data_IF_195443393136
#
_entry.id   IF_195443393136
#
_cell.length_a   1.000
_cell.length_b   1.000
_cell.length_c   1.000
_cell.angle_alpha   90.00
_cell.angle_beta   90.00
_cell.angle_gamma   90.00
#
_symmetry.space_group_name_H-M   'P 1'
#
loop_
_entity.id
_entity.type
_entity.pdbx_description
1 polymer ?
#
# COMPACT_ATOMS: atom_id res chain seq x y z
N UNK A 1 -6.89 -17.54 15.66
CA UNK A 1 -7.27 -16.77 14.48
C UNK A 1 -6.94 -17.43 13.06
N UNK A 2 -7.05 -17.26 11.73
CA UNK A 2 -6.69 -17.38 10.85
C UNK A 2 -5.57 -16.39 10.37
N UNK A 3 -4.07 -16.54 9.62
CA UNK A 3 -3.43 -16.06 9.56
C UNK A 3 -4.12 -14.64 8.37
N UNK A 4 -3.74 -13.25 8.26
CA UNK A 4 -4.64 -12.42 7.09
C UNK A 4 -3.57 -12.67 6.11
N UNK A 5 -4.10 -13.29 4.69
CA UNK A 5 -3.66 -13.16 3.41
C UNK A 5 -2.82 -12.04 3.04
N UNK A 6 -2.07 -12.07 1.90
CA UNK A 6 -1.50 -11.04 1.23
C UNK A 6 -2.69 -10.36 0.48
N UNK A 7 -3.24 -11.24 -0.56
CA UNK A 7 -4.12 -10.88 -1.28
C UNK A 7 -5.30 -9.89 -0.10
N UNK A 8 -5.97 -10.60 0.89
CA UNK A 8 -6.88 -9.82 1.61
C UNK A 8 -6.10 -8.42 2.29
N UNK A 9 -4.85 -8.60 2.65
CA UNK A 9 -4.43 -7.25 2.95
C UNK A 9 -4.68 -6.45 1.46
N UNK A 10 -3.73 -6.56 0.81
CA UNK A 10 -3.97 -5.51 -0.59
C UNK A 10 -5.56 -5.29 -0.74
N UNK A 11 -6.95 -5.97 -0.56
CA UNK A 11 -8.29 -5.49 -1.01
C UNK A 11 -8.45 -4.65 0.48
N UNK A 12 -7.93 -4.97 1.57
CA UNK A 12 -8.48 -3.94 2.65
C UNK A 12 -7.59 -2.76 2.46
N UNK A 13 -6.41 -2.86 2.78
CA UNK A 13 -5.41 -1.23 1.93
C UNK A 13 -6.15 -0.18 1.09
N UNK A 14 -6.60 -1.43 0.14
CA UNK A 14 -7.14 -0.28 -1.50
C UNK A 14 -8.47 0.23 -0.63
N UNK A 15 -9.37 -0.31 0.08
CA UNK A 15 -10.84 0.42 0.31
C UNK A 15 -10.50 1.22 1.11
N UNK A 16 -9.39 1.45 1.87
CA UNK A 16 -8.79 2.46 2.94
C UNK A 16 -8.32 4.06 2.04
N UNK A 17 -7.61 3.88 0.55
CA UNK A 17 -6.85 4.24 0.41
C UNK A 17 -8.07 5.22 -0.90
N UNK A 18 -8.05 6.44 -0.30
CA UNK A 18 -8.81 7.85 -1.23
C UNK A 18 -8.17 8.09 -1.98
N UNK A 19 -8.33 8.60 -3.55
CA UNK A 19 -8.17 9.36 -4.90
C UNK A 19 -6.61 10.54 -4.50
N UNK A 20 -7.30 11.36 -3.48
CA UNK A 20 -6.12 12.27 -2.43
C UNK A 20 -5.04 11.62 -1.86
N UNK A 21 -5.52 10.20 -1.13
CA UNK A 21 -4.37 9.34 -0.69
C UNK A 21 -3.33 9.32 -1.51
N UNK A 22 -3.65 8.24 -2.87
CA UNK A 22 -3.31 8.06 -4.01
C UNK A 22 -2.01 9.13 -4.29
N UNK A 23 -2.95 10.24 -4.58
CA UNK A 23 -2.29 11.55 -4.88
C UNK A 23 -0.88 11.89 -4.48
N UNK A 24 -1.17 11.62 -3.10
CA UNK A 24 0.31 11.86 -1.96
C UNK A 24 1.25 10.87 -2.10
N UNK A 25 1.22 9.73 -2.42
CA UNK A 25 2.14 8.62 -2.88
C UNK A 25 2.39 8.98 -3.98
N UNK A 26 1.93 9.77 -4.87
CA UNK A 26 2.35 9.98 -6.32
C UNK A 26 3.40 11.09 -6.21
N UNK A 27 3.41 11.60 -5.26
CA UNK A 27 3.99 13.02 -4.76
C UNK A 27 5.10 12.34 -4.02
N UNK A 28 4.75 11.70 -3.40
CA UNK A 28 6.21 11.03 -2.43
C UNK A 28 7.18 10.11 -3.47
N UNK A 29 6.98 9.36 -4.28
CA UNK A 29 7.46 8.68 -4.93
C UNK A 29 8.06 9.14 -6.20
N UNK A 30 7.15 10.72 -6.54
CA UNK A 30 7.83 11.22 -8.01
C UNK A 30 7.29 10.75 -9.20
N UNK A 31 6.12 10.18 -9.20
CA UNK A 31 5.57 9.31 -10.58
C UNK A 31 5.12 10.25 -11.36
N UNK A 32 5.90 9.84 -12.16
CA UNK A 32 5.66 10.15 -13.75
C UNK A 32 3.99 10.49 -13.93
N UNK A 33 3.49 11.88 -14.65
CA UNK A 33 2.14 11.89 -14.37
C UNK A 33 1.35 10.85 -15.03
N UNK A 34 1.90 10.20 -16.74
CA UNK A 34 1.32 9.33 -16.88
C UNK A 34 1.23 7.53 -16.00
N UNK A 35 1.58 7.86 -15.19
CA UNK A 35 1.72 6.79 -13.96
C UNK A 35 0.62 7.29 -13.21
N UNK A 36 0.68 8.58 -12.47
CA UNK A 36 -0.75 8.67 -11.61
C UNK A 36 -1.84 9.05 -11.86
N UNK A 37 -2.17 9.25 -13.33
CA UNK A 37 -3.11 8.87 -14.41
C UNK A 37 -4.18 8.03 -14.53
N UNK A 38 -3.21 6.71 -13.85
CA UNK A 38 -3.63 4.95 -14.33
C UNK A 38 -3.52 4.75 -12.72
N UNK A 39 -2.96 5.04 -11.86
CA UNK A 39 -2.71 4.63 -10.78
C UNK A 39 -4.09 5.18 -9.59
N UNK A 40 -4.95 6.07 -10.08
CA UNK A 40 -5.81 6.74 -9.08
C UNK A 40 -6.76 5.98 -8.04
N UNK A 41 -6.78 4.75 -8.31
CA UNK A 41 -7.21 3.88 -7.47
C UNK A 41 -6.48 3.09 -6.15
N UNK A 42 -6.92 2.47 -4.85
CA UNK A 42 -5.83 1.81 -3.93
C UNK A 42 -5.39 0.64 -4.57
N UNK A 43 -6.24 -0.20 -5.44
CA UNK A 43 -6.07 -1.43 -6.37
C UNK A 43 -5.00 -1.19 -7.71
N UNK A 44 -5.12 -0.29 -8.32
CA UNK A 44 -4.22 0.31 -9.55
C UNK A 44 -3.15 0.75 -8.77
N UNK A 45 -3.16 1.44 -7.62
CA UNK A 45 -2.03 2.07 -6.94
C UNK A 45 -0.75 0.92 -6.54
N UNK A 46 -1.59 -0.32 -5.71
CA UNK A 46 -0.83 -0.98 -5.15
C UNK A 46 -0.10 -2.61 -5.68
N UNK A 47 -0.96 -2.09 -7.00
CA UNK A 47 -0.34 -3.35 -8.38
C UNK A 47 0.79 -2.47 -8.88
N UNK A 48 0.90 -0.76 -8.61
CA UNK A 48 2.14 -0.19 -9.44
C UNK A 48 3.20 -0.25 -8.35
N UNK A 49 2.68 -0.39 -7.17
CA UNK A 49 3.63 -0.51 -5.82
C UNK A 49 4.21 -1.59 -5.92
N UNK A 50 3.84 -2.92 -6.22
CA UNK A 50 4.19 -4.35 -6.17
C UNK A 50 4.73 -4.34 -7.57
N UNK A 51 4.71 -3.58 -8.86
CA UNK A 51 5.59 -4.31 -10.11
C UNK A 51 7.04 -3.32 -9.98
N UNK A 52 6.93 -2.39 -9.34
CA UNK A 52 7.90 -1.65 -9.05
C UNK A 52 8.85 -1.90 -7.85
N UNK A 53 8.57 -2.82 -7.05
CA UNK A 53 8.80 -3.65 -5.82
C UNK A 53 9.28 -2.77 -4.30
N UNK A 54 8.42 -2.29 -4.63
CA UNK A 54 7.75 -1.35 -3.28
C UNK A 54 6.68 -2.07 -2.61
N UNK A 55 6.53 -3.05 -2.65
CA UNK A 55 5.78 -4.26 -2.48
C UNK A 55 5.60 -5.81 -2.61
N UNK A 56 5.66 -6.92 -1.55
CA UNK A 56 5.55 -8.13 -2.09
C UNK A 56 4.98 -8.77 -0.85
N UNK A 57 4.74 -10.37 -1.30
CA UNK A 57 4.19 -11.05 -0.41
C UNK A 57 5.19 -11.06 1.44
N UNK A 58 6.31 -10.91 1.28
CA UNK A 58 7.78 -11.49 2.02
C UNK A 58 8.54 -9.82 2.44
N UNK A 59 7.75 -8.65 1.95
CA UNK A 59 8.50 -7.38 1.97
C UNK A 59 7.42 -6.40 2.16
N UNK A 60 7.07 -6.00 3.12
CA UNK A 60 5.51 -5.11 3.17
C UNK A 60 6.38 -3.88 4.11
N UNK A 61 7.41 -3.84 4.29
CA UNK A 61 8.00 -2.67 5.19
C UNK A 61 7.61 -1.00 4.55
N UNK A 62 8.41 -1.10 2.85
CA UNK A 62 8.25 0.41 2.41
C UNK A 62 7.20 0.67 1.93
N UNK A 63 5.85 -0.09 2.14
CA UNK A 63 4.65 -0.23 2.12
C UNK A 63 4.44 1.08 3.42
N UNK A 64 4.22 0.63 4.53
CA UNK A 64 4.49 0.67 5.72
C UNK A 64 4.87 2.51 5.56
N UNK A 65 6.34 2.53 5.77
CA UNK A 65 6.67 3.55 5.62
C UNK A 65 6.18 5.02 4.76
N UNK A 66 5.65 4.57 3.54
CA UNK A 66 4.91 5.42 2.61
C UNK A 66 4.01 5.76 3.13
N UNK A 67 2.81 4.83 3.69
CA UNK A 67 1.77 5.21 4.29
C UNK A 67 1.53 5.69 5.90
N UNK A 68 2.69 5.65 6.82
CA UNK A 68 2.69 6.49 7.65
C UNK A 68 3.07 8.25 7.18
N UNK A 69 3.39 8.36 6.23
CA UNK A 69 3.53 9.55 5.59
C UNK A 69 2.55 10.51 5.60
N UNK A 70 1.26 9.69 5.56
CA UNK A 70 0.08 10.00 4.94
C UNK A 70 -0.29 10.41 6.53
N UNK A 71 -0.99 11.58 6.70
CA UNK A 71 -1.49 11.75 8.09
C UNK A 71 -3.48 10.94 8.08
N UNK A 72 -3.20 10.71 9.24
CA UNK A 72 -4.24 9.69 10.03
C UNK A 72 -4.88 8.05 8.71
N UNK A 73 -3.60 7.71 8.53
CA UNK A 73 -3.99 6.69 7.84
C UNK A 73 -4.43 5.52 8.09
N UNK A 74 -5.27 5.12 8.17
CA UNK A 74 -5.87 3.12 8.87
C UNK A 74 -5.02 2.57 8.27
N UNK A 75 -4.51 2.64 6.66
CA UNK A 75 -4.37 1.20 6.09
C UNK A 75 -2.77 0.87 6.62
N UNK A 76 -2.15 1.95 7.24
CA UNK A 76 -0.49 1.23 7.64
C UNK A 76 -0.91 0.20 8.75
N UNK A 77 -2.00 0.62 9.48
CA UNK A 77 -2.36 -0.51 10.58
C UNK A 77 -2.56 -1.50 10.05
N UNK A 78 -3.36 -2.27 9.04
CA UNK A 78 -4.07 -2.91 8.08
C UNK A 78 -2.54 -4.00 8.11
N UNK A 79 -1.53 -3.23 6.92
CA UNK A 79 -0.30 -3.80 6.79
C UNK A 79 0.32 -4.22 8.00
N UNK A 80 0.94 -3.42 9.12
CA UNK A 80 1.13 -3.70 10.06
C UNK A 80 0.73 -5.28 10.89
N UNK A 81 -0.07 -4.89 10.77
CA UNK A 81 -0.96 -6.55 11.28
C UNK A 81 -0.99 -7.56 10.64
N UNK A 82 -0.87 -7.76 9.17
CA UNK A 82 0.07 -8.49 8.20
C UNK A 82 1.27 -8.90 8.31
N UNK A 83 1.63 -8.22 8.72
CA UNK A 83 3.36 -8.09 8.80
C UNK A 83 3.88 -9.32 10.09
N UNK A 84 2.85 -8.85 11.26
CA UNK A 84 2.69 -9.82 12.74
C UNK A 84 2.13 -10.68 12.53
N UNK A 85 1.29 -11.12 11.82
CA UNK A 85 0.84 -12.42 11.54
C UNK A 85 1.24 -13.50 10.69
N UNK A 86 2.37 -12.89 9.50
CA UNK A 86 2.66 -13.40 9.22
C UNK A 86 4.39 -13.54 9.04
N UNK A 87 4.49 -13.38 10.54
CA UNK A 87 6.17 -13.29 10.64
C UNK A 87 7.07 -12.36 9.92
N UNK A 88 6.64 -11.40 9.02
CA UNK A 88 7.57 -11.14 8.33
C UNK A 88 8.62 -9.66 8.93
N UNK A 89 9.95 -10.08 8.46
CA UNK A 89 11.18 -9.19 9.36
C UNK A 89 11.57 -7.78 8.80
#
# INVERSE_FOLDING_TARGET
>A
MAAMTYGLMKVRVAEELTAANCETVHLLLDFRPAVAERTRSGSSLLAELESRGFLSQNNVNRLIEILQQIPAMPAANIVERYKRENHIH
#
